data_IF_128591989831
#
_entry.id   IF_128591989831
#
_cell.length_a   1.000
_cell.length_b   1.000
_cell.length_c   1.000
_cell.angle_alpha   90.00
_cell.angle_beta   90.00
_cell.angle_gamma   90.00
#
_symmetry.space_group_name_H-M   'P 1'
#
loop_
_entity.id
_entity.type
_entity.pdbx_description
1 polymer ?
#
# COMPACT_ATOMS: atom_id res chain seq x y z
N UNK A 1 -3.24 2.86 -19.06
CA UNK A 1 -1.53 2.91 -18.62
C UNK A 1 -0.68 3.73 -20.17
N UNK A 2 -0.42 4.80 -20.45
CA UNK A 2 0.70 4.90 -21.95
C UNK A 2 1.68 4.59 -21.73
N UNK A 3 2.49 4.26 -23.04
CA UNK A 3 3.87 3.95 -22.65
C UNK A 3 4.29 4.65 -23.69
N UNK A 4 5.56 5.73 -23.03
CA UNK A 4 6.21 6.42 -23.78
C UNK A 4 7.75 5.87 -24.23
N UNK A 5 8.27 5.80 -25.27
CA UNK A 5 9.85 5.87 -25.24
C UNK A 5 10.46 6.75 -24.55
N UNK A 6 11.63 6.54 -24.15
CA UNK A 6 12.32 7.24 -23.56
C UNK A 6 13.16 8.63 -23.70
N UNK A 7 13.02 8.87 -25.54
CA UNK A 7 13.62 9.57 -26.23
C UNK A 7 12.16 10.73 -25.97
N UNK A 8 10.85 10.52 -26.04
CA UNK A 8 9.31 10.89 -26.62
C UNK A 8 9.06 11.49 -25.24
N UNK A 9 8.87 10.60 -23.97
CA UNK A 9 9.37 11.09 -22.69
C UNK A 9 10.45 12.37 -22.49
N UNK A 10 12.00 12.44 -22.65
CA UNK A 10 12.69 13.34 -22.35
C UNK A 10 12.27 14.55 -23.26
N UNK A 11 11.26 14.83 -24.82
CA UNK A 11 11.20 16.14 -25.27
C UNK A 11 9.94 16.63 -24.60
N UNK A 12 9.22 15.36 -24.20
CA UNK A 12 7.75 15.87 -23.36
C UNK A 12 7.35 16.06 -22.01
N UNK A 13 8.62 15.49 -21.29
CA UNK A 13 8.39 15.48 -20.46
C UNK A 13 7.35 15.96 -18.80
N UNK A 14 7.31 17.16 -19.55
CA UNK A 14 6.15 18.32 -18.42
C UNK A 14 4.95 17.52 -18.67
N UNK A 15 4.17 16.93 -19.98
CA UNK A 15 3.40 16.43 -20.53
C UNK A 15 3.55 14.61 -19.11
N UNK A 16 4.06 14.49 -19.40
CA UNK A 16 4.05 12.80 -18.68
C UNK A 16 4.29 13.17 -17.00
N UNK A 17 4.48 14.19 -16.73
CA UNK A 17 4.47 14.67 -15.09
C UNK A 17 2.97 14.67 -15.26
N UNK A 18 2.58 15.51 -15.95
CA UNK A 18 1.01 16.38 -15.99
C UNK A 18 -0.08 15.01 -15.53
N UNK A 19 0.51 14.07 -16.63
CA UNK A 19 -0.47 12.97 -16.61
C UNK A 19 0.04 12.03 -15.39
N UNK A 20 0.56 11.72 -15.26
CA UNK A 20 1.24 10.93 -13.70
C UNK A 20 0.30 11.72 -12.39
N UNK A 21 0.42 12.82 -12.64
CA UNK A 21 -0.43 13.61 -11.66
C UNK A 21 -1.46 13.63 -11.82
N UNK A 22 -2.57 13.51 -12.91
CA UNK A 22 -4.02 13.86 -13.48
C UNK A 22 -4.68 12.67 -13.53
N UNK A 23 -4.09 11.72 -14.68
CA UNK A 23 -4.51 10.31 -14.97
C UNK A 23 -4.12 9.13 -14.67
N UNK A 24 -2.78 9.12 -14.05
CA UNK A 24 -2.28 7.89 -13.12
C UNK A 24 -0.92 7.88 -13.71
N UNK A 25 -0.38 6.73 -13.19
CA UNK A 25 0.91 5.81 -13.68
C UNK A 25 1.08 5.73 -15.33
N UNK A 26 2.52 6.62 -15.90
CA UNK A 26 3.19 6.41 -16.77
C UNK A 26 4.17 5.60 -17.17
N UNK A 27 4.75 4.54 -18.12
CA UNK A 27 5.30 3.58 -18.14
C UNK A 27 6.65 4.26 -19.23
N UNK A 28 7.40 4.34 -18.92
CA UNK A 28 8.47 4.67 -20.00
C UNK A 28 9.71 3.62 -20.17
N UNK A 29 9.48 3.27 -21.76
CA UNK A 29 10.40 2.37 -22.08
C UNK A 29 11.94 2.37 -22.31
N UNK A 30 12.69 1.57 -22.13
CA UNK A 30 14.16 2.48 -22.79
C UNK A 30 14.83 0.77 -23.14
N UNK A 31 15.29 0.28 -24.52
CA UNK A 31 15.15 -1.05 -25.11
C UNK A 31 14.39 -1.91 -24.21
N UNK A 32 15.10 -2.82 -23.63
CA UNK A 32 14.33 -4.13 -22.91
C UNK A 32 14.26 -3.92 -21.19
N UNK A 33 14.62 -2.49 -20.86
CA UNK A 33 13.90 -2.23 -19.59
C UNK A 33 12.68 -1.16 -19.36
N UNK A 34 12.03 -0.68 -18.36
CA UNK A 34 10.48 0.28 -18.13
C UNK A 34 11.40 0.42 -17.03
N UNK A 35 10.51 2.06 -16.79
CA UNK A 35 10.21 2.20 -15.19
C UNK A 35 8.90 3.39 -15.30
N UNK A 36 8.26 3.03 -14.35
CA UNK A 36 7.11 4.24 -14.09
C UNK A 36 6.88 5.12 -13.49
N UNK A 37 6.66 6.62 -13.75
CA UNK A 37 6.56 8.04 -13.00
C UNK A 37 5.07 7.39 -12.97
N UNK A 38 5.12 8.00 -11.30
CA UNK A 38 3.92 8.17 -10.53
C UNK A 38 4.19 9.37 -9.69
N UNK A 39 2.74 10.01 -9.37
CA UNK A 39 2.64 11.11 -8.54
C UNK A 39 3.42 10.06 -7.10
N UNK A 40 3.50 11.49 -6.24
CA UNK A 40 4.30 10.93 -4.88
C UNK A 40 3.31 10.56 -4.13
N UNK A 41 1.86 11.18 -4.19
CA UNK A 41 0.88 10.84 -3.57
C UNK A 41 0.23 8.88 -3.59
N UNK A 42 0.68 8.79 -4.93
CA UNK A 42 0.26 7.61 -5.33
C UNK A 42 1.76 6.42 -5.29
N UNK A 43 2.77 6.41 -4.92
CA UNK A 43 3.77 6.04 -4.77
C UNK A 43 3.91 5.80 -3.05
N UNK A 44 3.34 7.14 -2.36
CA UNK A 44 2.93 6.90 -0.69
C UNK A 44 1.92 6.15 -0.61
N UNK A 45 1.13 5.78 -1.02
CA UNK A 45 -0.01 4.79 -1.03
C UNK A 45 0.30 3.42 -1.35
N UNK A 46 1.20 3.35 -2.06
CA UNK A 46 1.61 1.71 -2.62
C UNK A 46 2.73 1.33 -1.93
N UNK A 47 3.50 2.61 -1.62
CA UNK A 47 4.99 1.99 -0.54
C UNK A 47 4.96 2.42 1.12
N UNK A 48 3.91 3.18 1.08
CA UNK A 48 3.38 4.19 2.80
C UNK A 48 4.00 3.20 3.83
N UNK A 49 4.03 3.68 4.66
CA UNK A 49 4.66 2.90 6.23
C UNK A 49 3.52 2.33 6.75
N UNK A 50 2.89 0.99 5.92
CA UNK A 50 2.12 -0.36 6.35
C UNK A 50 2.06 -0.42 8.09
N UNK A 51 1.43 0.75 8.50
CA UNK A 51 1.51 0.17 10.08
C UNK A 51 1.70 -1.24 10.18
N UNK A 52 3.00 -1.94 10.77
CA UNK A 52 3.21 -3.19 10.93
C UNK A 52 1.45 -3.92 11.60
N UNK A 53 1.33 -5.62 11.17
CA UNK A 53 -0.39 -5.45 11.40
C UNK A 53 -0.36 -5.08 13.03
N UNK A 54 0.59 -5.85 13.72
CA UNK A 54 0.81 -5.21 15.38
C UNK A 54 0.43 -4.36 16.00
N UNK A 55 1.42 -2.83 14.62
CA UNK A 55 1.41 -1.50 15.10
C UNK A 55 -0.17 -0.94 15.12
N UNK A 56 -1.08 -1.76 13.96
CA UNK A 56 -2.52 -1.39 13.54
C UNK A 56 -3.41 -1.45 14.34
N UNK A 57 -2.82 -2.50 15.39
CA UNK A 57 -3.74 -3.80 16.32
C UNK A 57 -3.71 -3.07 17.59
N UNK A 58 -2.03 -2.47 18.12
CA UNK A 58 -2.12 -1.46 19.37
C UNK A 58 -2.76 0.08 19.08
N UNK A 59 -2.56 0.42 18.17
CA UNK A 59 -2.98 2.27 17.85
C UNK A 59 -4.34 2.33 18.06
N UNK A 60 -5.30 0.99 17.95
CA UNK A 60 -6.32 1.38 17.84
C UNK A 60 -7.38 0.62 18.29
N UNK A 61 -6.74 -0.24 19.18
CA UNK A 61 -7.37 -1.08 20.28
C UNK A 61 -7.37 -0.77 21.81
N UNK A 62 -8.41 -0.46 22.10
CA UNK A 62 -8.64 0.00 23.60
C UNK A 62 -7.86 -0.46 24.49
N UNK A 63 -7.24 0.23 25.78
CA UNK A 63 -6.40 -0.57 26.37
C UNK A 63 -6.93 -1.39 27.02
N UNK A 64 -5.77 -2.85 26.89
CA UNK A 64 -6.42 -4.11 27.33
C UNK A 64 -5.92 -4.39 28.82
N UNK A 65 -6.29 -3.01 29.60
CA UNK A 65 -5.91 -3.06 31.26
C UNK A 65 -6.63 -3.18 31.44
N UNK A 66 -6.60 -4.42 32.95
CA UNK A 66 -7.87 -4.48 33.79
C UNK A 66 -8.88 -5.81 32.98
N UNK A 67 -8.66 -6.15 31.89
CA UNK A 67 -9.23 -7.39 31.27
C UNK A 67 -8.37 -8.68 31.91
N UNK A 68 -9.65 -9.52 31.88
CA UNK A 68 -9.16 -11.07 32.20
C UNK A 68 -8.56 -11.49 31.33
N UNK A 69 -7.05 -11.55 30.55
CA UNK A 69 -6.91 -12.47 29.50
C UNK A 69 -7.07 -14.25 29.79
N UNK A 70 -7.31 -14.59 31.06
CA UNK A 70 -6.93 -15.84 31.13
C UNK A 70 -7.81 -16.71 30.20
N UNK A 71 -7.36 -18.17 29.68
CA UNK A 71 -7.99 -18.82 28.87
C UNK A 71 -9.05 -19.36 29.80
N UNK A 72 -10.34 -19.64 29.28
CA UNK A 72 -11.70 -20.17 29.38
C UNK A 72 -11.38 -21.34 29.45
N UNK A 73 -11.44 -22.52 30.68
CA UNK A 73 -10.81 -23.72 30.26
C UNK A 73 -12.48 -24.32 30.43
N UNK A 74 -13.39 -23.60 30.27
CA UNK A 74 -15.10 -24.41 30.35
C UNK A 74 -15.48 -25.31 28.71
N UNK A 75 -15.85 -26.23 29.07
CA UNK A 75 -16.20 -26.41 27.42
C UNK A 75 -16.69 -25.87 26.87
N UNK A 76 -16.78 -25.44 25.27
CA UNK A 76 -17.73 -25.05 24.47
C UNK A 76 -19.26 -25.16 24.25
N UNK A 77 -19.52 -26.27 25.03
CA UNK A 77 -20.97 -27.14 24.99
C UNK A 77 -20.81 -27.70 25.66
N UNK A 78 -21.75 -28.31 26.51
CA UNK A 78 -22.05 -29.57 27.41
C UNK A 78 -21.38 -30.52 27.01
N UNK A 79 -20.82 -31.53 27.92
CA UNK A 79 -20.36 -32.67 26.77
C UNK A 79 -21.10 -33.86 28.54
N UNK A 80 -21.42 -34.79 28.29
CA UNK A 80 -21.70 -35.86 29.19
C UNK A 80 -20.24 -36.47 28.95
N UNK A 81 -19.48 -36.52 29.98
CA UNK A 81 -18.17 -37.50 29.66
C UNK A 81 -18.31 -38.92 29.77
#
# INVERSE_FOLDING_TARGET
MMQWRLADAKNRFSEVVNRALCEGPQQVSRRNDAVVVLSLADYQRLTGKRASFKRFLLDHTPSLEGLDLSRDKSPMREVEL
#
